data_IF_200587893354
#
_entry.id   IF_200587893354
#
_cell.length_a   1.000
_cell.length_b   1.000
_cell.length_c   1.000
_cell.angle_alpha   90.00
_cell.angle_beta   90.00
_cell.angle_gamma   90.00
#
_symmetry.space_group_name_H-M   'P 1'
#
loop_
_entity.id
_entity.type
_entity.pdbx_description
1 polymer ?
#
# COMPACT_ATOMS: atom_id res chain seq x y z
N UNK A 1 36.83 -11.89 -6.33
CA UNK A 1 35.45 -11.92 -5.49
C UNK A 1 34.16 -10.54 -6.53
N UNK A 2 33.57 -11.57 -6.65
CA UNK A 2 32.26 -10.93 -7.74
C UNK A 2 31.77 -9.73 -6.88
N UNK A 3 31.66 -8.71 -7.78
CA UNK A 3 30.88 -7.68 -7.38
C UNK A 3 29.64 -7.88 -7.74
N UNK A 4 29.03 -8.03 -6.25
CA UNK A 4 27.69 -7.53 -6.16
C UNK A 4 27.08 -6.80 -6.99
N UNK A 5 26.82 -6.47 -8.03
CA UNK A 5 26.41 -5.18 -8.66
C UNK A 5 24.79 -5.64 -8.23
N UNK A 6 24.43 -4.04 -7.33
CA UNK A 6 23.25 -4.33 -6.76
C UNK A 6 21.97 -3.60 -8.20
N UNK A 7 21.47 -4.59 -8.73
CA UNK A 7 20.53 -3.80 -9.93
C UNK A 7 19.23 -2.51 -9.15
N UNK A 8 20.39 -1.46 -9.17
CA UNK A 8 19.69 -0.11 -8.55
C UNK A 8 18.48 0.12 -9.53
N UNK A 9 18.52 0.28 -10.56
CA UNK A 9 17.39 0.76 -11.91
C UNK A 9 15.74 -0.42 -11.23
N UNK A 10 16.82 -1.97 -11.46
CA UNK A 10 15.45 -2.43 -10.56
C UNK A 10 14.99 -2.56 -9.69
N UNK A 11 15.71 -2.21 -8.72
CA UNK A 11 14.83 -1.75 -7.25
C UNK A 11 14.29 -0.23 -7.36
N UNK A 12 14.57 0.54 -7.94
CA UNK A 12 14.02 1.77 -7.92
C UNK A 12 12.54 1.66 -8.80
N UNK A 13 12.47 0.51 -10.10
CA UNK A 13 10.99 0.22 -10.79
C UNK A 13 10.33 -0.55 -9.45
N UNK A 14 10.77 -1.29 -8.37
CA UNK A 14 10.50 -1.78 -7.65
C UNK A 14 9.36 -1.22 -6.31
N UNK A 15 10.61 -0.27 -6.22
CA UNK A 15 10.14 1.25 -5.15
C UNK A 15 8.75 1.67 -5.71
N UNK A 16 8.93 2.21 -6.95
CA UNK A 16 7.89 2.71 -7.51
C UNK A 16 6.47 1.94 -8.07
N UNK A 17 6.87 0.86 -8.49
CA UNK A 17 5.40 -0.63 -7.97
C UNK A 17 4.92 -0.11 -6.73
N UNK A 18 5.83 -0.48 -6.05
CA UNK A 18 5.24 -1.07 -4.29
C UNK A 18 4.72 0.83 -3.90
N UNK A 19 5.07 2.01 -4.20
CA UNK A 19 4.53 3.29 -4.19
C UNK A 19 2.92 3.24 -4.71
N UNK A 20 3.23 2.65 -6.22
CA UNK A 20 1.98 2.87 -6.92
C UNK A 20 1.02 1.90 -6.22
N UNK A 21 0.89 0.76 -6.07
CA UNK A 21 0.05 -0.31 -5.23
C UNK A 21 -0.68 0.80 -3.70
N UNK A 22 0.73 0.58 -3.13
CA UNK A 22 -0.01 1.73 -1.99
C UNK A 22 -0.87 2.70 -2.15
N UNK A 23 -1.03 3.41 -3.03
CA UNK A 23 -1.61 4.48 -3.45
C UNK A 23 -3.05 4.30 -4.02
N UNK A 24 -2.87 2.94 -4.92
CA UNK A 24 -3.78 2.50 -5.86
C UNK A 24 -4.59 1.71 -4.15
N UNK A 25 -4.55 0.96 -3.46
CA UNK A 25 -4.98 0.52 -2.05
C UNK A 25 -5.43 1.41 -1.28
N UNK A 26 -5.35 2.51 -1.28
CA UNK A 26 -5.63 3.69 -0.29
C UNK A 26 -7.00 4.20 -1.51
N UNK A 27 -7.00 4.54 -2.62
CA UNK A 27 -7.88 5.13 -3.13
C UNK A 27 -9.01 4.27 -3.33
N UNK A 28 -8.56 2.46 -3.48
CA UNK A 28 -10.06 1.36 -3.35
C UNK A 28 -10.73 1.57 -1.78
N UNK A 29 -9.84 1.68 -0.99
CA UNK A 29 -10.10 1.66 0.16
C UNK A 29 -11.32 3.11 0.70
N UNK A 30 -11.02 4.16 0.25
CA UNK A 30 -11.62 5.54 -0.28
C UNK A 30 -12.97 5.23 -0.97
N UNK A 31 -13.11 4.59 -2.45
CA UNK A 31 -14.19 4.27 -3.21
C UNK A 31 -15.07 3.42 -2.57
N UNK A 32 -14.54 2.06 -1.68
CA UNK A 32 -15.12 1.38 -0.91
C UNK A 32 -16.02 2.01 0.11
N UNK A 33 -15.36 2.96 0.89
CA UNK A 33 -15.87 3.78 2.27
C UNK A 33 -17.16 5.16 1.74
N UNK A 34 -16.94 5.56 0.04
CA UNK A 34 -18.25 5.90 -0.50
C UNK A 34 -19.38 5.41 -0.83
N UNK A 35 -19.03 3.72 -1.13
CA UNK A 35 -19.76 3.29 -1.83
C UNK A 35 -20.72 2.48 -1.11
N UNK A 36 -20.22 2.40 0.44
CA UNK A 36 -21.30 1.54 1.87
C UNK A 36 -22.08 3.14 2.06
N UNK A 37 -21.26 4.29 2.15
CA UNK A 37 -22.50 5.32 2.98
C UNK A 37 -23.68 5.51 2.03
N UNK A 38 -23.29 5.30 0.89
CA UNK A 38 -24.23 5.30 0.04
C UNK A 38 -25.48 4.81 -0.22
N UNK A 39 -25.14 3.03 0.07
CA UNK A 39 -25.39 1.78 0.79
C UNK A 39 -26.61 1.96 1.80
N UNK A 40 -25.58 2.53 2.91
CA UNK A 40 -26.10 2.58 3.99
C UNK A 40 -27.65 3.19 4.02
N UNK A 41 -27.87 3.94 3.06
CA UNK A 41 -28.89 4.93 3.46
C UNK A 41 -30.02 4.28 2.56
N UNK A 42 -29.45 3.27 1.65
CA UNK A 42 -30.73 2.51 0.74
C UNK A 42 -30.99 1.30 1.72
N UNK A 43 -29.92 0.51 2.18
CA UNK A 43 -30.36 -1.09 2.84
C UNK A 43 -30.25 -0.44 4.50
N UNK A 44 -31.42 -1.00 4.91
CA UNK A 44 -31.97 -1.13 6.65
C UNK A 44 -32.29 -2.75 6.60
N UNK A 45 -31.91 -2.57 7.97
CA UNK A 45 -31.44 -3.95 9.20
C UNK A 45 -30.72 -5.15 9.60
N UNK A 46 -30.96 -5.96 10.42
CA UNK A 46 -29.98 -6.77 10.90
C UNK A 46 -29.36 -7.19 10.14
N UNK A 47 -29.25 -7.76 8.68
CA UNK A 47 -27.55 -7.80 8.05
C UNK A 47 -26.88 -6.76 7.66
N UNK A 48 -27.50 -5.24 7.52
CA UNK A 48 -26.77 -4.14 7.23
C UNK A 48 -25.68 -3.99 8.56
N UNK A 49 -26.10 -4.53 9.84
CA UNK A 49 -25.78 -4.42 10.79
C UNK A 49 -24.23 -4.97 10.92
N UNK A 50 -24.47 -6.69 10.52
CA UNK A 50 -23.92 -7.56 10.86
C UNK A 50 -22.65 -6.88 9.63
N UNK A 51 -22.83 -6.90 8.54
CA UNK A 51 -22.26 -6.50 7.55
C UNK A 51 -21.30 -5.13 7.45
N UNK A 52 -22.07 -4.34 8.44
CA UNK A 52 -21.12 -3.00 8.74
C UNK A 52 -20.34 -3.21 9.74
N UNK A 53 -19.61 -4.38 10.64
CA UNK A 53 -19.32 -4.93 11.61
C UNK A 53 -18.22 -4.96 11.22
N UNK A 54 -18.65 -6.44 10.29
CA UNK A 54 -17.22 -7.45 9.35
C UNK A 54 -16.25 -6.35 8.47
N UNK A 55 -17.23 -5.41 7.71
CA UNK A 55 -16.05 -4.13 6.95
C UNK A 55 -15.92 -3.36 8.23
N UNK A 56 -16.14 -3.36 8.97
CA UNK A 56 -15.11 -1.71 10.03
C UNK A 56 -14.27 -3.06 10.92
N UNK A 57 -14.04 -3.86 11.11
CA UNK A 57 -13.06 -5.09 11.39
C UNK A 57 -11.56 -5.56 10.39
N UNK A 58 -12.37 -5.23 9.57
CA UNK A 58 -11.25 -5.54 7.99
C UNK A 58 -10.73 -3.75 7.48
N UNK A 59 -11.38 -2.80 7.88
CA UNK A 59 -10.96 -1.43 7.27
C UNK A 59 -9.08 -1.45 8.08
N UNK A 60 -8.90 -1.70 8.98
CA UNK A 60 -7.69 -1.41 9.23
C UNK A 60 -7.10 -2.06 9.12
N UNK A 61 -7.01 -3.46 8.70
CA UNK A 61 -5.90 -4.37 7.76
C UNK A 61 -5.54 -3.68 6.22
N UNK A 62 -7.08 -3.43 5.61
CA UNK A 62 -7.03 -2.85 4.38
C UNK A 62 -6.02 -1.54 4.30
N UNK A 63 -6.06 -0.53 5.42
CA UNK A 63 -5.34 0.89 5.38
C UNK A 63 -3.81 0.82 5.73
N UNK A 64 -3.73 -0.77 6.53
CA UNK A 64 -2.49 -1.26 6.77
C UNK A 64 -1.42 -1.30 5.79
N UNK A 65 -1.97 -2.20 4.68
CA UNK A 65 -1.66 -2.56 3.62
C UNK A 65 -1.04 -1.49 2.69
N UNK A 66 -1.49 -0.49 2.73
CA UNK A 66 -1.51 0.59 1.28
C UNK A 66 0.07 1.40 2.61
N UNK A 67 -0.13 1.93 3.87
CA UNK A 67 1.18 2.13 4.71
C UNK A 67 2.12 1.05 4.62
N UNK A 68 1.90 0.06 4.67
CA UNK A 68 3.04 -1.26 4.37
C UNK A 68 3.74 -0.92 3.15
N UNK A 69 2.95 -0.97 1.66
CA UNK A 69 3.29 -1.11 0.61
C UNK A 69 4.47 0.59 0.31
N UNK A 70 4.27 1.18 1.06
CA UNK A 70 4.58 2.66 1.21
C UNK A 70 5.70 2.79 2.04
N UNK A 71 5.91 2.13 3.23
CA UNK A 71 6.75 1.76 3.52
C UNK A 71 7.99 0.91 3.40
N UNK A 72 7.75 -0.27 2.25
CA UNK A 72 8.81 -0.83 1.99
C UNK A 72 9.61 -0.24 0.59
N UNK A 73 8.49 0.60 -0.28
CA UNK A 73 8.47 1.29 -1.41
C UNK A 73 10.10 2.34 -0.79
N UNK A 74 10.03 2.87 0.24
CA UNK A 74 11.01 4.04 1.04
C UNK A 74 12.43 3.15 1.32
N UNK A 75 11.89 1.70 2.17
CA UNK A 75 13.10 1.13 2.56
C UNK A 75 13.77 1.11 1.35
N UNK A 76 13.49 0.79 0.02
CA UNK A 76 14.11 -0.19 -1.08
C UNK A 76 14.37 1.54 -1.60
N UNK A 77 14.36 2.09 -1.93
CA UNK A 77 14.67 3.51 -2.30
C UNK A 77 16.04 3.96 -1.34
N UNK A 78 15.85 3.84 -0.21
CA UNK A 78 17.44 4.41 0.67
C UNK A 78 18.20 3.19 0.62
N UNK A 79 17.98 2.11 0.62
CA UNK A 79 18.92 1.20 -0.16
C UNK A 79 19.69 1.48 -1.36
N UNK A 80 18.91 2.11 -2.28
CA UNK A 80 19.61 2.40 -3.57
C UNK A 80 20.30 3.50 -3.06
N UNK A 81 19.97 4.20 -2.62
CA UNK A 81 20.89 5.55 -2.42
C UNK A 81 21.94 5.31 -1.35
N UNK A 82 21.80 4.59 -0.71
CA UNK A 82 23.37 3.51 0.14
C UNK A 82 24.08 3.16 -1.13
N UNK A 83 23.85 2.44 -1.95
CA UNK A 83 24.75 1.89 -2.35
C UNK A 83 25.24 2.19 -3.39
N UNK A 84 24.37 3.66 -4.63
CA UNK A 84 25.01 4.50 -5.52
C UNK A 84 26.17 5.26 -4.85
N UNK A 85 25.77 6.31 -3.23
CA UNK A 85 26.83 6.35 -2.35
C UNK A 85 27.94 6.12 -2.24
N UNK A 86 28.10 4.51 -1.83
CA UNK A 86 28.86 3.65 -1.44
C UNK A 86 30.10 3.49 -2.75
N UNK A 87 29.11 2.89 -3.96
CA UNK A 87 29.74 2.68 -5.16
C UNK A 87 30.55 4.40 -5.97
N UNK A 88 30.38 5.52 -5.25
CA UNK A 88 31.17 6.50 -5.57
C UNK A 88 32.06 7.17 -5.12
N UNK A 89 32.24 6.19 -3.85
CA UNK A 89 33.33 6.83 -3.26
C UNK A 89 34.11 5.92 -3.12
#
# INVERSE_FOLDING_TARGET
MGASHLPTDDLRQLAAELGRAGKASDEALARLDRSLAALEKKWHGATQEAFYRQFESLRPQMARLGVHLQLVAQQVEALVQKYESADRS
#
